data_IF_755049195364
#
_entry.id   IF_755049195364
#
_cell.length_a   1.000
_cell.length_b   1.000
_cell.length_c   1.000
_cell.angle_alpha   90.00
_cell.angle_beta   90.00
_cell.angle_gamma   90.00
#
_symmetry.space_group_name_H-M   'P 1'
#
loop_
_entity.id
_entity.type
_entity.pdbx_description
1 polymer ?
#
# COMPACT_ATOMS: atom_id res chain seq x y z
N UNK A 1 -45.64 36.53 -24.94
CA UNK A 1 -44.30 37.09 -25.34
C UNK A 1 -43.16 36.46 -25.04
N UNK A 2 -42.32 35.53 -25.38
CA UNK A 2 -41.82 35.27 -26.31
C UNK A 2 -40.03 35.65 -25.60
N UNK A 3 -39.64 34.48 -25.34
CA UNK A 3 -38.43 33.62 -25.61
C UNK A 3 -37.62 34.43 -26.45
N UNK A 4 -36.03 33.89 -25.70
CA UNK A 4 -34.77 33.95 -26.60
C UNK A 4 -34.05 33.17 -25.96
N UNK A 5 -33.63 31.54 -26.50
CA UNK A 5 -32.45 30.82 -27.11
C UNK A 5 -31.62 31.40 -27.67
N UNK A 6 -30.36 30.76 -27.12
CA UNK A 6 -29.07 30.61 -27.47
C UNK A 6 -28.02 30.13 -27.70
N UNK A 7 -28.04 28.62 -28.11
CA UNK A 7 -26.44 27.58 -28.07
C UNK A 7 -25.90 28.37 -28.43
N UNK A 8 -24.60 27.67 -27.98
CA UNK A 8 -23.42 27.27 -28.58
C UNK A 8 -22.64 26.09 -27.92
N UNK A 9 -23.06 25.28 -28.72
CA UNK A 9 -21.90 23.92 -28.19
C UNK A 9 -20.63 24.09 -28.98
N UNK A 10 -19.32 23.64 -28.10
CA UNK A 10 -18.03 23.37 -28.99
C UNK A 10 -17.36 22.79 -27.97
N UNK A 11 -17.35 21.36 -28.11
CA UNK A 11 -16.30 20.56 -26.96
C UNK A 11 -14.79 20.77 -27.33
N UNK A 12 -13.89 20.63 -26.56
CA UNK A 12 -12.89 20.57 -26.81
C UNK A 12 -11.98 19.06 -25.92
N UNK A 13 -12.40 17.95 -26.09
CA UNK A 13 -11.35 17.10 -25.33
C UNK A 13 -10.19 17.29 -25.36
N UNK A 14 -9.11 17.65 -24.27
CA UNK A 14 -7.60 17.14 -24.65
C UNK A 14 -7.34 15.81 -24.18
N UNK A 15 -6.92 15.05 -24.61
CA UNK A 15 -6.12 13.82 -24.81
C UNK A 15 -4.16 14.40 -24.53
N UNK A 16 -4.29 13.99 -22.86
CA UNK A 16 -2.90 13.76 -22.43
C UNK A 16 -2.37 12.52 -23.12
N UNK A 17 -1.31 12.49 -24.29
CA UNK A 17 -0.07 12.15 -24.79
C UNK A 17 0.88 12.48 -24.16
N UNK A 18 1.84 11.12 -23.72
CA UNK A 18 3.20 11.21 -22.67
C UNK A 18 3.88 11.01 -24.14
N UNK A 19 4.81 11.55 -23.92
CA UNK A 19 6.10 11.48 -24.57
C UNK A 19 6.90 10.06 -24.35
N UNK A 20 7.12 9.44 -25.18
CA UNK A 20 8.10 8.13 -24.72
C UNK A 20 9.34 8.69 -26.11
N UNK A 21 10.43 8.93 -24.86
CA UNK A 21 11.78 9.03 -25.73
C UNK A 21 12.66 7.49 -25.78
N UNK A 22 12.96 6.56 -26.57
CA UNK A 22 13.57 5.59 -26.68
C UNK A 22 14.54 5.73 -27.81
N UNK A 23 15.98 5.14 -27.69
CA UNK A 23 16.86 4.79 -28.94
C UNK A 23 18.01 5.39 -29.00
N UNK A 24 19.35 5.47 -28.41
CA UNK A 24 20.28 5.10 -29.78
C UNK A 24 21.59 5.23 -29.08
N UNK A 25 22.40 4.20 -28.79
CA UNK A 25 23.58 3.94 -30.18
C UNK A 25 24.63 2.38 -29.20
N UNK A 26 25.15 1.93 -29.87
CA UNK A 26 25.46 0.79 -30.58
C UNK A 26 26.89 0.45 -30.51
N UNK A 27 28.04 -0.22 -29.78
CA UNK A 27 29.42 -0.43 -30.84
C UNK A 27 30.39 0.20 -30.74
N UNK A 28 31.63 -0.47 -30.79
CA UNK A 28 32.64 -0.91 -29.66
C UNK A 28 34.34 -0.67 -30.28
N UNK A 29 35.01 -1.09 -28.90
CA UNK A 29 36.25 -1.81 -28.77
C UNK A 29 37.41 -0.44 -29.42
N UNK A 30 38.21 -0.02 -28.29
CA UNK A 30 40.16 -0.88 -28.73
C UNK A 30 40.80 -0.63 -27.63
N UNK A 31 41.53 -1.52 -27.32
CA UNK A 31 43.35 -1.19 -26.59
C UNK A 31 43.86 -0.73 -26.95
N UNK A 32 44.38 0.45 -26.42
CA UNK A 32 45.91 0.51 -26.65
C UNK A 32 46.70 0.43 -25.15
N UNK A 33 47.66 -0.47 -24.79
CA UNK A 33 48.50 -0.27 -23.89
C UNK A 33 49.59 0.72 -24.11
N UNK A 34 50.03 1.42 -23.31
CA UNK A 34 51.53 2.11 -23.02
C UNK A 34 51.59 2.52 -21.73
N UNK A 35 52.34 2.39 -20.63
CA UNK A 35 52.98 2.87 -19.75
C UNK A 35 54.06 3.25 -19.92
N UNK A 36 54.57 4.92 -19.38
CA UNK A 36 56.08 5.09 -19.24
C UNK A 36 55.84 5.69 -17.91
N UNK A 37 56.69 5.23 -16.94
CA UNK A 37 57.41 5.90 -16.04
C UNK A 37 57.02 6.67 -15.48
N UNK A 38 57.21 6.19 -13.85
CA UNK A 38 57.14 7.38 -12.62
C UNK A 38 58.63 7.59 -12.47
N UNK A 39 58.36 9.29 -12.79
CA UNK A 39 58.87 10.41 -12.40
C UNK A 39 58.47 11.11 -11.50
N UNK A 40 58.92 11.94 -10.14
CA UNK A 40 58.59 12.62 -9.08
C UNK A 40 58.46 13.56 -9.71
N UNK A 41 57.16 13.71 -9.48
CA UNK A 41 57.06 16.07 -8.96
C UNK A 41 56.09 16.33 -7.80
N UNK A 42 56.94 16.31 -6.94
CA UNK A 42 56.66 17.52 -6.06
C UNK A 42 56.08 18.90 -6.19
N UNK A 43 54.49 19.03 -6.26
CA UNK A 43 53.92 19.78 -6.22
C UNK A 43 52.47 19.73 -5.49
N UNK A 44 52.19 21.09 -4.33
CA UNK A 44 51.11 21.04 -3.63
C UNK A 44 50.40 21.50 -4.31
N UNK A 45 49.17 20.39 -4.90
CA UNK A 45 47.94 20.91 -5.53
C UNK A 45 47.04 20.68 -4.39
N UNK A 46 47.02 21.95 -3.83
CA UNK A 46 45.64 21.96 -2.94
C UNK A 46 44.18 21.85 -4.50
N UNK A 47 43.82 21.08 -4.27
CA UNK A 47 42.61 20.38 -4.67
C UNK A 47 41.49 21.77 -4.13
N UNK A 48 41.28 22.94 -4.89
CA UNK A 48 40.02 23.90 -4.71
C UNK A 48 39.18 22.79 -5.06
N UNK A 49 38.06 22.29 -4.39
CA UNK A 49 36.88 21.45 -5.08
C UNK A 49 36.21 22.86 -4.78
N UNK A 50 35.96 23.32 -5.92
CA UNK A 50 35.06 24.14 -6.19
C UNK A 50 33.53 23.63 -6.25
N UNK A 51 33.10 23.50 -4.48
CA UNK A 51 32.15 23.52 -4.27
C UNK A 51 30.72 23.90 -4.65
N UNK A 52 30.59 23.88 -6.40
CA UNK A 52 29.40 24.44 -7.02
C UNK A 52 28.24 24.38 -6.23
N UNK A 53 28.27 25.16 -5.43
CA UNK A 53 26.43 25.03 -4.44
C UNK A 53 25.42 24.54 -5.79
N UNK A 54 25.11 23.68 -5.59
CA UNK A 54 23.47 23.46 -5.87
C UNK A 54 22.55 24.60 -5.93
N UNK A 55 22.57 25.58 -6.64
CA UNK A 55 21.70 26.35 -6.63
C UNK A 55 19.97 26.15 -6.83
N UNK A 56 19.22 25.46 -5.92
CA UNK A 56 18.03 25.47 -6.35
C UNK A 56 17.21 26.43 -7.04
N UNK A 57 16.27 25.94 -7.90
CA UNK A 57 15.61 27.10 -9.14
C UNK A 57 14.67 27.73 -8.21
N UNK A 58 14.30 28.49 -8.51
CA UNK A 58 13.28 29.43 -7.99
C UNK A 58 11.53 28.41 -8.43
N UNK A 59 10.90 27.83 -7.62
CA UNK A 59 9.84 27.54 -7.81
C UNK A 59 8.66 28.45 -8.94
N UNK A 60 7.84 27.74 -10.45
CA UNK A 60 7.16 28.84 -10.90
C UNK A 60 6.20 29.14 -10.07
N UNK A 61 5.51 30.73 -10.22
CA UNK A 61 4.99 31.28 -10.12
C UNK A 61 3.57 30.83 -10.93
N UNK A 62 2.34 30.55 -10.07
CA UNK A 62 0.98 30.39 -11.01
C UNK A 62 -0.13 31.19 -10.31
N UNK A 63 -0.91 31.87 -11.12
CA UNK A 63 -2.18 32.37 -10.91
C UNK A 63 -2.93 31.99 -10.04
N UNK A 64 -3.14 32.86 -9.30
CA UNK A 64 -4.21 32.26 -7.56
C UNK A 64 -5.59 31.72 -8.42
N UNK A 65 -5.78 30.30 -8.25
CA UNK A 65 -7.45 29.59 -8.70
C UNK A 65 -7.98 29.15 -7.23
N UNK A 66 -9.52 29.76 -7.24
CA UNK A 66 -9.97 29.15 -5.86
C UNK A 66 -10.37 28.00 -5.47
N UNK A 67 -10.02 27.39 -6.67
CA UNK A 67 -10.32 25.87 -6.87
C UNK A 67 -9.16 24.93 -5.92
N UNK A 68 -7.88 25.89 -5.62
CA UNK A 68 -6.48 25.39 -5.22
C UNK A 68 -6.15 25.77 -3.93
N UNK A 69 -7.41 26.95 -3.29
CA UNK A 69 -6.84 27.03 -2.35
C UNK A 69 -7.46 25.97 -1.16
N UNK A 70 -7.92 25.67 -1.14
CA UNK A 70 -7.99 24.50 0.12
C UNK A 70 -8.94 23.15 -0.38
N UNK A 71 -8.22 22.17 -1.14
CA UNK A 71 -8.82 20.74 -2.28
C UNK A 71 -7.50 19.66 -1.44
N UNK A 72 -8.45 19.02 -1.15
CA UNK A 72 -7.90 17.62 -0.39
C UNK A 72 -8.74 16.79 -1.33
N UNK A 73 -7.56 15.84 -1.54
CA UNK A 73 -7.96 14.05 -2.64
C UNK A 73 -7.22 13.23 -1.91
N UNK A 74 -8.06 12.11 -1.56
CA UNK A 74 -7.86 10.82 -0.95
C UNK A 74 -8.16 9.49 -1.49
N UNK A 75 -7.43 8.68 -1.60
CA UNK A 75 -7.83 7.40 -1.38
C UNK A 75 -7.58 6.43 -0.48
N UNK A 76 -8.21 5.61 0.52
CA UNK A 76 -8.19 5.02 1.50
C UNK A 76 -9.08 4.04 1.75
N UNK A 77 -8.93 3.32 3.30
CA UNK A 77 -10.22 1.93 3.59
C UNK A 77 -11.17 2.75 4.52
N UNK A 78 -12.09 2.70 5.13
CA UNK A 78 -12.82 2.88 5.72
C UNK A 78 -12.54 2.16 7.40
N UNK A 79 -11.87 2.67 7.99
CA UNK A 79 -10.91 2.07 9.13
C UNK A 79 -12.40 1.73 10.34
N UNK A 80 -13.60 2.77 10.33
CA UNK A 80 -14.77 2.75 11.59
C UNK A 80 -16.04 2.87 10.71
N UNK A 81 -17.18 1.86 11.15
CA UNK A 81 -18.34 2.19 10.21
C UNK A 81 -18.59 4.24 10.24
N UNK A 82 -19.78 3.81 9.61
CA UNK A 82 -20.11 5.66 9.56
C UNK A 82 -21.42 5.60 10.50
N UNK A 83 -20.93 6.67 11.27
CA UNK A 83 -21.83 7.32 12.17
C UNK A 83 -22.36 8.49 11.93
N UNK A 84 -23.92 8.16 12.44
CA UNK A 84 -24.82 9.47 11.53
C UNK A 84 -25.59 10.43 13.03
N UNK A 85 -25.87 11.27 12.74
CA UNK A 85 -26.42 12.35 13.81
C UNK A 85 -27.26 13.32 12.90
N UNK A 86 -28.28 13.44 13.56
CA UNK A 86 -29.47 14.19 12.97
C UNK A 86 -29.32 15.77 13.53
N UNK A 87 -29.09 16.66 12.88
CA UNK A 87 -29.30 17.78 14.08
C UNK A 87 -30.81 18.21 13.95
N UNK A 88 -31.03 19.49 15.17
CA UNK A 88 -32.07 20.12 15.82
C UNK A 88 -32.80 20.88 14.26
N UNK A 89 -31.80 21.45 13.72
CA UNK A 89 -31.30 22.17 12.44
C UNK A 89 -32.28 21.22 11.50
N UNK A 90 -32.51 19.94 11.35
CA UNK A 90 -33.11 19.00 10.02
C UNK A 90 -31.64 19.08 9.18
N UNK A 91 -31.02 19.41 9.42
CA UNK A 91 -29.77 18.46 9.01
C UNK A 91 -28.99 17.35 9.28
N UNK A 92 -28.23 16.63 8.47
CA UNK A 92 -27.45 15.57 8.91
C UNK A 92 -26.62 15.47 7.86
N UNK A 93 -25.63 14.69 9.81
CA UNK A 93 -24.17 14.77 9.46
C UNK A 93 -23.41 13.66 10.04
N UNK A 94 -22.84 13.19 9.15
CA UNK A 94 -22.09 11.69 9.06
C UNK A 94 -20.59 12.09 9.65
N UNK A 95 -19.75 11.03 10.13
CA UNK A 95 -18.48 10.59 9.98
C UNK A 95 -17.95 9.34 10.20
N UNK A 96 -16.84 9.09 9.43
CA UNK A 96 -16.15 8.12 9.64
C UNK A 96 -14.37 8.27 9.77
N UNK A 97 -13.80 7.43 9.84
CA UNK A 97 -12.19 7.74 9.58
C UNK A 97 -11.41 6.68 8.89
N UNK A 98 -10.75 7.26 7.61
CA UNK A 98 -10.37 6.99 6.60
C UNK A 98 -8.66 6.84 7.44
N UNK A 99 -8.39 4.99 6.30
CA UNK A 99 -6.83 5.11 6.80
C UNK A 99 -6.25 4.84 5.31
N UNK A 100 -5.37 5.77 5.72
CA UNK A 100 -4.68 6.42 4.10
C UNK A 100 -3.44 5.71 3.93
N UNK A 101 -2.75 4.81 3.34
CA UNK A 101 -1.10 4.27 3.19
C UNK A 101 -0.56 5.16 2.89
N UNK A 102 0.31 5.25 3.41
CA UNK A 102 1.68 6.59 3.28
C UNK A 102 2.36 5.72 2.49
N UNK A 103 2.95 4.40 3.29
CA UNK A 103 4.20 3.30 2.77
C UNK A 103 3.18 2.25 3.43
N UNK A 104 4.31 1.02 2.78
CA UNK A 104 3.38 -0.47 3.34
C UNK A 104 3.55 -1.14 4.70
N UNK A 105 3.95 -0.11 5.59
CA UNK A 105 4.27 -0.28 6.98
C UNK A 105 3.70 1.04 7.44
N UNK A 106 3.46 2.17 7.06
CA UNK A 106 2.56 3.67 7.70
C UNK A 106 1.19 3.73 6.92
N UNK A 107 0.38 4.55 8.16
CA UNK A 107 -1.12 4.19 8.15
C UNK A 107 -1.03 5.84 8.68
N UNK A 108 -2.20 6.48 7.93
CA UNK A 108 -2.57 7.96 8.22
C UNK A 108 -4.09 7.82 8.58
N UNK A 109 -4.47 8.37 9.71
CA UNK A 109 -5.91 8.10 10.03
C UNK A 109 -6.79 9.28 10.20
N UNK A 110 -7.34 9.60 8.92
CA UNK A 110 -8.13 10.78 8.29
C UNK A 110 -9.53 11.01 8.72
N UNK A 111 -10.13 11.92 9.98
CA UNK A 111 -11.53 11.89 10.27
C UNK A 111 -11.90 12.87 8.78
N UNK A 112 -13.19 11.89 7.99
CA UNK A 112 -14.06 12.75 7.28
C UNK A 112 -15.24 12.83 8.06
N UNK A 113 -15.87 14.06 7.72
CA UNK A 113 -17.38 14.86 7.80
C UNK A 113 -18.19 14.38 6.54
N UNK A 114 -19.43 13.89 6.22
CA UNK A 114 -20.38 14.33 5.33
C UNK A 114 -21.29 15.12 6.01
N UNK A 115 -21.83 15.94 5.12
CA UNK A 115 -23.14 16.41 5.59
C UNK A 115 -24.64 15.87 4.53
N UNK A 116 -25.54 16.07 5.36
CA UNK A 116 -26.68 16.34 4.18
C UNK A 116 -26.88 15.25 3.65
N UNK A 117 -26.98 14.89 2.24
CA UNK A 117 -27.26 14.12 1.17
C UNK A 117 -26.04 13.05 1.44
N UNK A 118 -24.86 13.25 1.17
CA UNK A 118 -23.55 13.04 1.35
C UNK A 118 -23.97 12.18 2.72
N UNK A 119 -24.11 12.86 3.66
CA UNK A 119 -24.15 12.06 5.09
C UNK A 119 -25.21 10.47 4.68
N UNK A 120 -26.38 10.73 4.10
CA UNK A 120 -27.26 9.85 4.08
C UNK A 120 -26.69 8.73 3.19
N UNK A 121 -26.01 8.58 2.45
CA UNK A 121 -25.50 7.86 0.88
C UNK A 121 -24.34 7.15 1.41
N UNK A 122 -23.58 8.07 2.36
CA UNK A 122 -22.38 7.10 3.40
C UNK A 122 -22.78 6.39 4.72
N UNK A 123 -23.64 6.68 4.70
CA UNK A 123 -24.30 6.01 6.00
C UNK A 123 -25.04 4.61 5.51
N UNK A 124 -25.35 4.87 3.86
CA UNK A 124 -26.63 3.20 3.38
C UNK A 124 -25.52 2.44 2.82
N UNK A 125 -24.92 3.46 2.04
CA UNK A 125 -23.51 2.27 1.23
C UNK A 125 -22.00 2.04 2.01
N UNK A 126 -21.23 2.95 2.81
CA UNK A 126 -20.02 2.44 3.31
C UNK A 126 -20.02 1.58 4.66
N UNK A 127 -19.15 0.98 4.53
CA UNK A 127 -18.79 0.46 5.56
C UNK A 127 -17.29 0.03 5.97
N UNK A 128 -17.12 -0.73 6.60
CA UNK A 128 -15.74 -0.98 7.17
C UNK A 128 -14.89 -1.95 6.17
N UNK A 129 -13.91 -1.57 6.08
CA UNK A 129 -13.12 -1.99 4.89
C UNK A 129 -13.41 -1.65 3.22
N UNK A 130 -14.27 -0.69 3.27
CA UNK A 130 -14.54 -0.32 1.81
C UNK A 130 -13.13 0.17 1.34
N UNK A 131 -12.95 0.56 0.17
CA UNK A 131 -12.05 1.51 -0.58
C UNK A 131 -12.36 2.48 -1.00
N UNK A 132 -12.32 3.60 -0.67
CA UNK A 132 -13.17 4.96 -1.33
C UNK A 132 -12.17 5.67 -1.72
N UNK A 133 -12.87 7.06 -2.96
CA UNK A 133 -12.17 7.84 -3.47
C UNK A 133 -12.64 8.60 -2.47
N UNK A 134 -12.08 10.10 -1.95
CA UNK A 134 -12.61 11.40 -1.61
C UNK A 134 -12.09 12.56 -2.18
N UNK A 135 -12.99 13.32 -2.39
CA UNK A 135 -12.59 14.74 -2.44
C UNK A 135 -13.06 15.36 -1.50
N UNK A 136 -12.58 16.39 -1.08
CA UNK A 136 -13.40 17.56 -0.33
C UNK A 136 -12.61 18.98 0.17
N UNK A 137 -12.29 19.62 1.67
CA UNK A 137 -11.97 20.49 1.49
C UNK A 137 -11.22 20.03 3.69
N UNK A 138 -9.81 20.37 4.18
CA UNK A 138 -9.56 20.52 4.97
C UNK A 138 -10.18 21.47 6.10
N UNK A 139 -10.68 21.13 7.12
CA UNK A 139 -10.91 21.90 7.93
C UNK A 139 -10.52 22.05 9.73
N UNK A 140 -10.75 22.90 10.23
CA UNK A 140 -9.75 22.67 11.36
C UNK A 140 -11.25 23.16 12.71
N UNK A 141 -11.19 22.44 13.20
CA UNK A 141 -11.83 22.75 14.87
C UNK A 141 -11.37 23.12 16.22
N UNK A 142 -11.69 23.84 16.74
CA UNK A 142 -11.09 24.35 18.13
C UNK A 142 -12.03 23.62 18.87
N UNK A 143 -11.60 22.59 20.10
CA UNK A 143 -12.38 22.09 20.90
C UNK A 143 -11.78 22.40 22.44
N UNK A 144 -12.34 22.87 23.29
CA UNK A 144 -12.29 23.09 24.55
C UNK A 144 -12.22 22.09 25.25
N UNK A 145 -11.38 21.31 26.13
CA UNK A 145 -10.93 20.29 27.00
C UNK A 145 -11.75 20.58 28.33
N UNK A 146 -12.24 19.62 28.80
CA UNK A 146 -12.74 20.05 30.27
C UNK A 146 -12.03 20.35 31.34
N UNK A 147 -10.31 20.31 31.16
CA UNK A 147 -9.32 20.91 31.87
C UNK A 147 -9.01 22.85 31.38
N UNK A 148 -10.06 23.07 30.50
CA UNK A 148 -10.36 24.61 29.85
C UNK A 148 -8.95 24.46 28.79
N UNK A 149 -8.54 23.51 28.25
CA UNK A 149 -7.59 23.67 27.39
C UNK A 149 -8.39 23.78 26.04
N UNK A 150 -7.70 24.36 24.88
CA UNK A 150 -7.87 24.47 23.43
C UNK A 150 -7.23 23.76 22.71
N UNK A 151 -8.07 22.39 22.13
CA UNK A 151 -7.53 21.37 21.34
C UNK A 151 -7.72 21.34 19.91
N UNK A 152 -6.52 21.24 18.54
CA UNK A 152 -7.17 21.56 17.40
C UNK A 152 -7.50 20.15 16.94
N UNK A 153 -8.41 20.07 16.36
CA UNK A 153 -8.61 18.98 15.24
C UNK A 153 -8.96 19.25 14.04
N UNK A 154 -8.14 18.30 13.19
CA UNK A 154 -8.41 18.18 11.31
C UNK A 154 -9.30 17.40 11.08
N UNK A 155 -9.97 17.93 9.99
CA UNK A 155 -11.13 17.19 9.44
C UNK A 155 -11.30 17.32 7.86
N UNK A 156 -11.34 16.51 7.13
CA UNK A 156 -11.75 16.68 5.75
C UNK A 156 -13.52 16.91 5.92
N UNK A 157 -13.79 17.81 5.22
CA UNK A 157 -15.39 18.00 4.86
C UNK A 157 -15.15 17.42 3.54
N UNK A 158 -16.36 16.59 3.03
CA UNK A 158 -16.09 15.59 1.74
C UNK A 158 -17.11 16.63 1.21
N UNK A 159 -16.63 16.53 -0.48
CA UNK A 159 -17.56 17.17 -1.38
C UNK A 159 -18.27 16.20 -2.28
N UNK A 160 -16.81 15.38 -2.59
CA UNK A 160 -17.30 13.50 -3.17
C UNK A 160 -16.53 12.79 -2.84
N UNK A 161 -17.68 11.92 -2.84
CA UNK A 161 -17.39 10.69 -2.64
C UNK A 161 -17.24 9.20 -3.62
N UNK A 162 -16.80 8.26 -3.57
CA UNK A 162 -16.36 7.64 -5.37
C UNK A 162 -16.28 5.97 -4.52
N UNK A 163 -17.09 5.14 -4.80
CA UNK A 163 -16.42 3.75 -4.63
C UNK A 163 -15.53 3.45 -5.66
N UNK A 164 -14.09 2.92 -5.29
CA UNK A 164 -12.81 2.20 -6.14
C UNK A 164 -13.41 1.00 -6.52
N UNK A 165 -13.60 0.87 -7.94
CA UNK A 165 -13.55 -0.60 -8.41
C UNK A 165 -12.46 -1.41 -8.11
N UNK A 166 -13.13 -2.94 -6.99
CA UNK A 166 -12.04 -3.32 -6.66
C UNK A 166 -11.91 -4.57 -8.37
N UNK A 167 -11.00 -4.14 -8.85
CA UNK A 167 -10.64 -5.00 -10.03
C UNK A 167 -10.75 -6.61 -9.82
N UNK A 168 -12.24 -7.03 -10.14
CA UNK A 168 -12.43 -8.21 -10.14
C UNK A 168 -13.88 -8.40 -10.93
N UNK A 169 -14.13 -9.16 -12.39
CA UNK A 169 -14.43 -9.76 -12.98
C UNK A 169 -15.80 -9.89 -12.46
N UNK A 170 -17.00 -8.89 -12.99
CA UNK A 170 -18.15 -9.29 -12.32
C UNK A 170 -19.35 -10.44 -12.93
N UNK A 171 -19.40 -11.64 -11.87
CA UNK A 171 -21.15 -12.07 -12.00
C UNK A 171 -22.11 -12.14 -11.69
N UNK A 172 -23.26 -11.89 -11.55
CA UNK A 172 -23.99 -11.32 -9.91
C UNK A 172 -24.87 -12.73 -10.08
N UNK A 173 -25.47 -12.28 -8.91
CA UNK A 173 -27.03 -12.64 -8.58
C UNK A 173 -26.83 -14.18 -7.56
N UNK A 174 -27.66 -14.33 -6.93
CA UNK A 174 -28.77 -14.44 -5.94
C UNK A 174 -28.87 -14.90 -4.61
N UNK A 175 -29.98 -14.02 -4.06
CA UNK A 175 -30.17 -14.19 -2.75
C UNK A 175 -30.93 -15.58 -2.54
N UNK A 176 -30.90 -15.80 -0.79
CA UNK A 176 -31.85 -16.58 -0.24
C UNK A 176 -31.76 -17.04 1.15
N UNK A 177 -32.70 -16.26 2.06
CA UNK A 177 -32.58 -16.79 3.69
C UNK A 177 -32.21 -18.02 4.10
N UNK A 178 -31.36 -18.41 4.86
CA UNK A 178 -32.48 -19.33 5.98
C UNK A 178 -31.40 -19.26 7.08
N UNK A 179 -31.73 -19.19 8.83
CA UNK A 179 -30.78 -19.20 9.71
C UNK A 179 -30.17 -20.61 10.44
N UNK A 180 -29.54 -20.31 11.47
CA UNK A 180 -29.10 -21.39 12.13
C UNK A 180 -28.19 -21.88 11.85
N UNK A 181 -27.06 -21.39 13.21
CA UNK A 181 -26.02 -22.64 13.96
C UNK A 181 -25.10 -23.89 13.86
N UNK A 182 -23.84 -23.47 14.16
CA UNK A 182 -23.20 -24.16 14.58
C UNK A 182 -22.60 -25.55 14.14
N UNK A 183 -22.20 -25.51 13.28
CA UNK A 183 -20.79 -26.25 12.58
C UNK A 183 -19.56 -26.25 12.14
N UNK A 184 -18.28 -26.13 12.33
CA UNK A 184 -17.08 -25.61 11.75
C UNK A 184 -16.49 -26.25 10.83
N UNK A 185 -17.34 -25.50 9.40
CA UNK A 185 -16.89 -25.73 8.59
C UNK A 185 -16.48 -24.57 7.76
N UNK A 186 -15.32 -24.86 6.74
CA UNK A 186 -14.28 -23.91 6.28
C UNK A 186 -14.91 -23.30 5.16
N UNK A 187 -15.68 -22.25 5.24
CA UNK A 187 -16.34 -21.20 4.40
C UNK A 187 -15.00 -20.57 4.06
N UNK A 188 -14.76 -20.98 2.37
CA UNK A 188 -14.18 -20.28 1.79
C UNK A 188 -14.84 -19.23 0.84
N UNK A 189 -14.52 -17.92 1.79
CA UNK A 189 -14.47 -16.78 0.75
C UNK A 189 -13.17 -16.97 -0.26
N UNK A 190 -13.33 -16.80 -1.33
CA UNK A 190 -11.77 -17.24 -2.13
C UNK A 190 -11.31 -15.89 -1.66
N UNK A 191 -11.70 -14.22 -1.55
CA UNK A 191 -11.14 -13.64 -0.64
C UNK A 191 -9.96 -13.58 0.08
N UNK A 192 -10.94 -14.80 1.33
CA UNK A 192 -9.97 -15.41 2.66
C UNK A 192 -8.43 -15.96 2.13
N UNK A 193 -8.37 -16.82 1.06
CA UNK A 193 -7.34 -17.65 0.69
C UNK A 193 -6.46 -16.89 -0.56
N UNK A 194 -6.64 -16.32 -1.04
CA UNK A 194 -5.89 -15.10 -1.73
C UNK A 194 -5.56 -14.14 -0.46
N UNK A 195 -5.47 -13.86 0.35
CA UNK A 195 -5.11 -13.13 1.24
C UNK A 195 -4.60 -13.80 2.16
N UNK A 196 -4.85 -14.85 2.67
CA UNK A 196 -3.60 -15.62 3.30
C UNK A 196 -2.10 -16.41 2.55
N UNK A 197 -2.51 -16.77 1.16
CA UNK A 197 -1.22 -16.37 0.18
C UNK A 197 -0.51 -15.70 0.18
N UNK A 198 -0.99 -13.93 0.07
CA UNK A 198 -0.35 -12.77 -0.16
C UNK A 198 0.53 -12.50 1.44
N UNK A 199 0.03 -12.92 2.58
CA UNK A 199 0.11 -12.93 3.61
C UNK A 199 1.99 -14.35 3.93
N UNK A 200 1.46 -14.81 3.41
CA UNK A 200 2.43 -16.01 3.33
C UNK A 200 3.94 -15.39 2.28
N UNK A 201 3.21 -14.75 1.29
CA UNK A 201 4.61 -14.71 0.52
C UNK A 201 5.14 -13.02 0.79
N UNK A 202 4.53 -12.61 1.55
CA UNK A 202 5.06 -11.09 2.36
C UNK A 202 6.15 -11.87 3.13
N UNK A 203 5.76 -12.54 4.66
CA UNK A 203 6.33 -12.96 5.72
C UNK A 203 6.48 -14.57 5.40
N UNK A 204 7.39 -14.89 4.58
CA UNK A 204 7.08 -16.54 4.47
C UNK A 204 8.16 -17.14 5.90
N UNK A 205 8.65 -16.42 6.33
CA UNK A 205 9.27 -16.64 8.08
C UNK A 205 8.05 -16.46 9.25
N UNK A 206 7.21 -16.53 9.19
CA UNK A 206 5.67 -16.44 10.12
C UNK A 206 5.39 -17.81 10.20
N UNK A 207 5.56 -18.02 9.21
CA UNK A 207 4.64 -19.59 9.11
C UNK A 207 5.66 -20.63 9.12
N UNK A 208 5.19 -21.33 10.14
CA UNK A 208 5.50 -23.50 9.77
C UNK A 208 4.91 -23.87 8.64
N UNK A 209 6.35 -24.05 7.87
CA UNK A 209 6.28 -24.97 6.81
C UNK A 209 6.33 -26.41 6.74
N UNK A 210 5.20 -27.35 6.71
CA UNK A 210 5.23 -28.74 7.21
C UNK A 210 5.26 -29.59 6.07
N UNK A 211 5.85 -29.20 5.24
CA UNK A 211 5.62 -29.98 3.96
C UNK A 211 6.48 -31.10 3.61
N UNK A 212 7.69 -30.77 4.52
CA UNK A 212 9.09 -32.01 4.19
C UNK A 212 8.43 -33.35 5.46
N UNK A 213 7.36 -33.52 6.29
CA UNK A 213 6.94 -34.84 6.72
C UNK A 213 5.69 -34.66 6.90
N UNK A 214 4.82 -34.88 5.79
CA UNK A 214 3.43 -34.41 5.63
C UNK A 214 2.53 -35.03 6.15
N UNK A 215 1.73 -34.99 7.25
CA UNK A 215 0.50 -35.55 7.61
C UNK A 215 -0.71 -34.95 6.92
N UNK A 216 -1.43 -35.60 6.13
CA UNK A 216 -2.64 -35.05 5.45
C UNK A 216 -3.57 -34.75 5.84
N UNK A 217 -4.16 -34.67 7.09
CA UNK A 217 -4.45 -34.06 8.20
C UNK A 217 -4.52 -32.70 8.74
N UNK A 218 -3.03 -32.10 8.42
CA UNK A 218 -2.30 -31.04 9.05
C UNK A 218 -2.46 -29.83 7.61
N UNK A 219 -1.99 -28.88 7.65
CA UNK A 219 -1.95 -28.11 6.85
C UNK A 219 -0.75 -27.73 6.09
N UNK A 220 -0.67 -27.45 4.81
CA UNK A 220 1.25 -27.53 4.56
C UNK A 220 1.85 -26.07 5.34
N UNK A 221 1.27 -25.62 5.46
CA UNK A 221 1.60 -24.18 5.98
C UNK A 221 0.67 -23.33 7.28
N UNK A 222 1.34 -22.77 8.41
CA UNK A 222 0.12 -22.74 9.60
C UNK A 222 1.02 -21.19 9.81
N UNK A 223 0.22 -20.07 9.85
CA UNK A 223 0.52 -19.06 10.51
C UNK A 223 1.12 -19.31 12.22
N UNK A 224 1.95 -18.67 12.41
CA UNK A 224 2.63 -18.87 14.19
C UNK A 224 1.98 -18.88 14.91
N UNK A 225 1.11 -17.09 14.93
CA UNK A 225 0.52 -16.62 16.13
C UNK A 225 -1.12 -16.62 15.52
N UNK A 226 -1.13 -16.40 14.51
CA UNK A 226 -2.68 -16.24 13.83
C UNK A 226 -3.56 -17.63 14.07
N UNK A 227 -2.69 -18.94 13.74
CA UNK A 227 -3.02 -19.88 13.68
C UNK A 227 -3.87 -20.58 12.38
N UNK A 228 -3.74 -19.81 11.43
CA UNK A 228 -4.18 -19.74 9.93
C UNK A 228 -3.59 -20.74 9.39
N UNK A 229 -4.55 -21.43 8.09
CA UNK A 229 -4.01 -22.44 7.75
C UNK A 229 -3.73 -22.26 6.02
N UNK A 230 -2.76 -22.56 5.06
CA UNK A 230 -2.92 -23.31 4.03
C UNK A 230 -2.49 -24.16 3.02
N UNK A 231 -3.22 -25.03 2.33
CA UNK A 231 -3.00 -26.27 2.22
C UNK A 231 -2.47 -25.81 0.23
N UNK A 232 -1.26 -26.47 -0.04
CA UNK A 232 -0.72 -26.05 -1.47
C UNK A 232 -1.12 -26.45 -2.74
N UNK A 233 -2.32 -27.73 -2.25
CA UNK A 233 -3.23 -28.30 -3.20
C UNK A 233 -5.01 -28.40 -2.87
N UNK A 234 -4.87 -26.94 -2.16
CA UNK A 234 -6.39 -26.41 -2.40
C UNK A 234 -6.82 -26.13 -3.30
N UNK A 235 -8.00 -26.48 -3.32
CA UNK A 235 -9.24 -26.22 -4.53
C UNK A 235 -8.78 -25.13 -4.80
N UNK A 236 -9.30 -24.12 -4.27
CA UNK A 236 -9.54 -22.67 -4.28
C UNK A 236 -8.10 -21.57 -4.55
N UNK A 237 -6.85 -22.52 -4.83
CA UNK A 237 -5.88 -21.70 -4.81
C UNK A 237 -5.37 -20.81 -5.86
N UNK A 238 -4.86 -19.61 -6.09
CA UNK A 238 -4.53 -18.79 -7.10
C UNK A 238 -3.47 -19.19 -7.92
N UNK A 239 -3.66 -19.31 -9.48
CA UNK A 239 -3.07 -20.41 -10.21
C UNK A 239 -1.08 -19.85 -9.99
N UNK A 240 -1.18 -18.76 -9.83
CA UNK A 240 0.31 -18.14 -9.61
C UNK A 240 1.08 -18.90 -8.29
N UNK A 241 0.17 -19.13 -7.21
CA UNK A 241 0.86 -19.95 -5.83
C UNK A 241 1.82 -20.97 -5.86
N UNK A 242 1.36 -21.69 -7.18
CA UNK A 242 2.76 -22.89 -7.15
C UNK A 242 3.94 -22.46 -7.73
N UNK A 243 3.57 -21.48 -8.85
CA UNK A 243 5.03 -20.87 -9.47
C UNK A 243 5.90 -20.06 -8.19
N UNK A 244 5.18 -18.93 -8.15
CA UNK A 244 5.75 -18.44 -6.45
C UNK A 244 6.11 -19.48 -5.81
N UNK A 245 5.89 -20.62 -5.51
CA UNK A 245 6.15 -21.27 -4.47
C UNK A 245 7.81 -21.87 -4.75
N UNK A 246 7.73 -22.47 -5.99
CA UNK A 246 8.85 -22.91 -6.85
C UNK A 246 10.12 -22.03 -6.99
N UNK A 247 10.04 -20.42 -7.38
CA UNK A 247 10.74 -19.48 -7.28
C UNK A 247 11.04 -19.03 -5.67
N UNK A 248 10.24 -19.42 -4.23
CA UNK A 248 10.39 -18.99 -3.13
C UNK A 248 11.99 -20.16 -2.79
N UNK A 249 11.28 -21.86 -2.63
CA UNK A 249 11.78 -23.32 -2.32
C UNK A 249 13.19 -22.85 -3.24
N UNK A 250 13.52 -22.58 -4.61
CA UNK A 250 15.02 -22.18 -4.70
C UNK A 250 15.31 -21.34 -4.30
N UNK A 251 15.16 -20.14 -4.13
CA UNK A 251 15.34 -18.94 -2.92
C UNK A 251 16.02 -19.36 -1.98
N UNK A 252 15.26 -20.23 -0.82
CA UNK A 252 15.14 -20.33 0.54
C UNK A 252 16.09 -21.79 0.41
N UNK A 253 16.11 -22.82 -0.67
CA UNK A 253 17.45 -23.74 -0.51
C UNK A 253 18.75 -23.41 -1.07
N UNK A 254 18.52 -22.50 -1.96
CA UNK A 254 20.14 -21.68 -1.54
C UNK A 254 20.51 -21.12 -0.67
N UNK A 255 19.81 -20.29 0.72
CA UNK A 255 20.40 -20.33 1.88
C UNK A 255 20.59 -21.40 2.50
N UNK A 256 20.14 -22.75 2.52
CA UNK A 256 20.40 -23.71 2.91
C UNK A 256 21.70 -24.55 2.64
N UNK A 257 22.23 -24.26 1.58
CA UNK A 257 23.45 -24.65 1.15
C UNK A 257 24.81 -23.75 1.74
N UNK A 258 24.45 -22.61 2.31
CA UNK A 258 25.55 -21.56 2.13
C UNK A 258 25.67 -22.11 4.02
N UNK A 259 25.13 -22.84 4.43
CA UNK A 259 24.78 -22.99 6.00
C UNK A 259 25.90 -24.43 6.05
N UNK A 260 25.73 -25.02 5.16
CA UNK A 260 26.29 -26.77 5.10
C UNK A 260 28.03 -26.62 4.94
N UNK A 261 28.54 -25.31 4.63
CA UNK A 261 29.96 -25.40 4.61
C UNK A 261 30.48 -25.01 5.39
N UNK A 262 30.57 -24.69 6.71
CA UNK A 262 31.28 -24.44 7.90
C UNK A 262 31.75 -25.94 8.41
N UNK A 263 32.73 -26.11 8.11
CA UNK A 263 33.44 -27.31 8.64
C UNK A 263 33.66 -27.23 10.09
N UNK A 264 32.89 -27.74 10.71
CA UNK A 264 32.96 -28.12 12.24
C UNK A 264 34.17 -28.86 12.28
N UNK A 265 35.14 -27.67 13.04
CA UNK A 265 36.66 -28.79 13.60
C UNK A 265 36.27 -28.76 14.85
N UNK A 266 36.33 -29.62 15.00
CA UNK A 266 35.75 -30.34 16.00
C UNK A 266 37.60 -30.79 16.80
N UNK A 267 37.70 -30.19 17.93
CA UNK A 267 38.91 -30.15 18.50
C UNK A 267 38.59 -30.36 20.00
N UNK A 268 38.95 -31.66 20.44
CA UNK A 268 38.77 -32.32 21.75
C UNK A 268 39.50 -31.53 22.57
N UNK A 269 39.08 -31.76 23.84
CA UNK A 269 39.40 -31.17 25.08
C UNK A 269 40.50 -32.27 25.26
N UNK A 270 41.81 -32.02 25.77
CA UNK A 270 41.86 -32.54 27.36
C UNK A 270 43.46 -32.09 27.68
N UNK A 271 43.41 -31.81 29.06
CA UNK A 271 44.47 -32.11 29.91
C UNK A 271 45.80 -30.73 30.17
N UNK A 272 45.95 -30.32 31.20
CA UNK A 272 46.86 -30.10 32.37
C UNK A 272 47.80 -29.59 32.46
N UNK A 273 48.04 -28.64 33.16
CA UNK A 273 49.17 -28.59 33.87
C UNK A 273 50.78 -27.54 33.69
N UNK A 274 51.62 -26.98 34.06
CA UNK A 274 51.77 -26.64 35.19
C UNK A 274 52.95 -25.18 35.04
N UNK A 275 52.87 -24.85 37.00
CA UNK A 275 53.50 -23.34 37.11
C UNK A 275 53.66 -22.09 35.95
#
# INVERSE_FOLDING_TARGET
MALKQGLRSTGNAKLFVFPASNSSGSSPNTLFLFAPSIKHLTRNARLRCSLQAAAYPRPQEIQWRKELTNAVQLIGIVSTPVEVRNLPSGKVVAWTRLAVRKSPTDTSWINLTFWDELALTASQHLEKGHQIFVSGRLVSDVVESDEGKQQTFYKVVVQQLNFIERNLSPVALNDHASGRNFGSDTVHNNGSTVELWQAFFANPLEWWDNRKNKNPKYPDFKHKDTGEALWVEGRYNPPWVKSQLAKLDSRMGSLQWQDARMPVSAMAGDDALSF
#
